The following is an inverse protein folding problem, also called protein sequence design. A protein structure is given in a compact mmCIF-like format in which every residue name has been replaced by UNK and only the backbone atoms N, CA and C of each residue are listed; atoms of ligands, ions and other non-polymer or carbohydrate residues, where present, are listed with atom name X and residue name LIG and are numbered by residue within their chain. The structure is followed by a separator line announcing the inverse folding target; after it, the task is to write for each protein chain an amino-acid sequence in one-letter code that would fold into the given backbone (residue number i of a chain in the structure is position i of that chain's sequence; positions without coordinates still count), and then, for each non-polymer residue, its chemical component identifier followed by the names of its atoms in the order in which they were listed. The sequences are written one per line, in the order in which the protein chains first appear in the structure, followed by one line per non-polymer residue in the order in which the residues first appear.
data_IF_483503985245
#
_entry.id   IF_483503985245
#
_cell.length_a   1.000
_cell.length_b   1.000
_cell.length_c   1.000
_cell.angle_alpha   90.00
_cell.angle_beta   90.00
_cell.angle_gamma   90.00
#
_symmetry.space_group_name_H-M   'P 1'
#
loop_
_entity.id
_entity.type
_entity.pdbx_description
1 polymer ?
#
# COMPACT_ATOMS: atom_id res chain seq x y z
N UNK A 1 2.15 -12.22 18.79
CA UNK A 1 2.05 -12.43 17.46
C UNK A 1 2.69 -13.12 17.25
N UNK A 2 3.11 -14.71 17.53
CA UNK A 2 3.47 -15.38 17.63
C UNK A 2 3.36 -16.42 15.96
N UNK A 3 4.56 -17.35 16.02
CA UNK A 3 4.61 -17.95 14.84
C UNK A 3 3.18 -19.15 14.76
N UNK A 4 2.68 -19.67 13.71
CA UNK A 4 1.41 -20.26 12.97
C UNK A 4 0.89 -21.79 13.85
N UNK A 5 1.58 -22.02 15.10
CA UNK A 5 1.75 -23.35 15.42
C UNK A 5 0.27 -23.37 16.23
N UNK A 6 -0.51 -23.97 16.07
CA UNK A 6 -1.59 -24.66 16.15
C UNK A 6 -1.63 -25.42 17.14
N UNK A 7 -1.89 -25.29 18.36
CA UNK A 7 -1.61 -26.57 19.32
C UNK A 7 -1.95 -27.88 18.92
N UNK A 8 -1.25 -29.07 18.55
CA UNK A 8 -1.56 -30.24 18.81
C UNK A 8 -2.42 -30.87 19.69
N UNK A 9 -3.45 -31.33 19.51
CA UNK A 9 -4.75 -32.06 20.24
C UNK A 9 -3.65 -32.54 21.12
N UNK A 10 -4.36 -32.24 22.47
CA UNK A 10 -3.39 -33.25 23.85
C UNK A 10 -4.73 -33.78 23.88
N UNK A 11 -4.51 -35.49 22.89
CA UNK A 11 -5.17 -36.43 23.60
C UNK A 11 -5.34 -37.06 25.07
N UNK A 12 -6.34 -36.51 26.12
CA UNK A 12 -6.05 -36.94 27.20
C UNK A 12 -7.97 -37.02 27.12
N UNK A 13 -8.30 -38.64 27.11
CA UNK A 13 -9.27 -38.79 27.33
C UNK A 13 -9.38 -40.34 27.02
N UNK A 14 -10.11 -41.37 28.25
CA UNK A 14 -9.52 -42.30 28.58
C UNK A 14 -10.71 -43.63 27.65
N UNK A 15 -10.14 -44.84 27.53
CA UNK A 15 -10.20 -46.04 27.25
C UNK A 15 -11.36 -46.34 26.78
N UNK A 16 -11.48 -46.48 25.02
CA UNK A 16 -12.31 -47.08 24.62
C UNK A 16 -11.99 -48.30 23.45
N UNK A 17 -11.97 -49.06 23.83
CA UNK A 17 -12.11 -50.80 22.87
C UNK A 17 -12.18 -50.51 21.17
N UNK A 18 -10.98 -50.85 21.14
CA UNK A 18 -10.85 -51.46 19.67
C UNK A 18 -9.66 -52.46 19.22
N UNK A 19 -9.30 -53.67 18.75
CA UNK A 19 -8.98 -54.66 19.31
C UNK A 19 -7.38 -54.75 18.45
N UNK A 20 -6.76 -55.54 18.94
CA UNK A 20 -5.14 -55.40 18.53
C UNK A 20 -4.66 -56.44 17.76
N UNK A 21 -4.18 -55.33 16.37
CA UNK A 21 -3.35 -56.00 15.29
C UNK A 21 -2.44 -55.24 14.75
N UNK A 22 -1.45 -55.48 14.44
CA UNK A 22 -0.45 -55.06 13.68
C UNK A 22 0.32 -53.65 14.22
N UNK A 23 1.67 -54.24 14.49
CA UNK A 23 2.83 -53.05 14.84
C UNK A 23 3.50 -53.23 13.66
N UNK A 24 3.41 -52.77 12.72
CA UNK A 24 4.26 -52.11 11.89
C UNK A 24 3.95 -50.76 10.77
N UNK A 25 5.02 -50.20 10.46
CA UNK A 25 4.86 -48.65 10.24
C UNK A 25 4.13 -47.59 10.42
N UNK A 26 3.89 -46.82 11.98
CA UNK A 26 3.12 -45.71 12.19
C UNK A 26 4.00 -44.38 12.26
N UNK A 27 4.96 -44.23 11.35
CA UNK A 27 5.85 -43.20 11.17
C UNK A 27 4.73 -41.78 10.39
N UNK A 28 4.64 -41.08 11.06
CA UNK A 28 3.59 -39.72 10.38
C UNK A 28 2.64 -39.76 10.12
N UNK A 29 0.82 -40.40 10.83
CA UNK A 29 0.16 -39.49 10.80
C UNK A 29 0.20 -37.91 11.24
N UNK A 30 0.82 -37.02 10.96
CA UNK A 30 0.09 -35.55 11.14
C UNK A 30 -1.21 -35.39 11.18
N UNK A 31 -2.06 -35.06 12.28
CA UNK A 31 -3.72 -35.04 12.42
C UNK A 31 -3.96 -34.00 11.58
N UNK A 32 -3.16 -33.15 10.27
CA UNK A 32 -3.76 -32.01 9.54
C UNK A 32 -3.60 -32.76 7.96
N UNK A 33 -4.83 -33.90 7.90
CA UNK A 33 -4.82 -34.25 6.18
C UNK A 33 -5.31 -32.74 5.42
N UNK A 34 -5.56 -31.89 5.19
CA UNK A 34 -5.61 -30.73 4.19
C UNK A 34 -5.60 -31.75 2.42
N UNK A 35 -6.61 -31.75 1.89
CA UNK A 35 -7.12 -32.31 0.50
C UNK A 35 -5.59 -31.32 -0.21
N UNK A 36 -5.32 -32.25 -1.13
CA UNK A 36 -3.62 -31.66 -2.05
C UNK A 36 -4.22 -30.61 -2.67
N UNK A 37 -5.21 -30.67 -3.44
CA UNK A 37 -5.69 -29.47 -4.45
C UNK A 37 -6.27 -28.21 -3.74
N UNK A 38 -6.35 -28.54 -2.39
CA UNK A 38 -6.69 -27.30 -1.42
C UNK A 38 -5.47 -26.45 -0.90
N UNK A 39 -4.46 -27.81 -0.53
CA UNK A 39 -2.47 -26.63 -0.22
C UNK A 39 -2.21 -26.01 -1.82
N UNK A 40 -2.43 -27.08 -2.90
CA UNK A 40 -2.14 -26.27 -3.93
C UNK A 40 -2.70 -24.98 -4.50
N UNK A 41 -4.12 -24.88 -4.34
CA UNK A 41 -4.75 -23.21 -4.39
C UNK A 41 -4.49 -22.34 -3.11
N UNK A 42 -4.07 -22.60 -1.91
CA UNK A 42 -3.38 -21.88 -1.27
C UNK A 42 -1.99 -21.37 -2.02
N UNK A 43 -0.92 -22.43 -1.92
CA UNK A 43 0.26 -22.24 -2.36
C UNK A 43 0.71 -21.28 -3.60
N UNK A 44 -0.67 -21.21 -4.43
CA UNK A 44 -1.08 -20.48 -5.62
C UNK A 44 -1.22 -19.12 -5.30
N UNK A 45 -1.87 -18.97 -4.01
CA UNK A 45 -2.60 -17.65 -3.60
C UNK A 45 -1.06 -16.98 -2.93
N UNK A 46 -0.93 -17.98 -2.20
CA UNK A 46 0.62 -16.98 -1.44
C UNK A 46 1.47 -17.00 -2.31
N UNK A 47 2.08 -17.69 -3.17
CA UNK A 47 3.06 -17.34 -4.08
C UNK A 47 2.40 -16.43 -4.94
N UNK A 48 1.40 -15.74 -5.65
CA UNK A 48 0.85 -14.71 -6.17
C UNK A 48 1.08 -13.34 -5.25
N UNK A 49 0.66 -13.71 -4.16
CA UNK A 49 0.57 -12.18 -3.45
C UNK A 49 1.99 -11.94 -2.83
N UNK A 50 3.34 -12.81 -2.67
CA UNK A 50 4.74 -12.36 -2.40
C UNK A 50 4.93 -12.23 -3.41
N UNK A 51 5.09 -12.32 -4.53
CA UNK A 51 5.61 -12.38 -6.57
C UNK A 51 5.18 -10.76 -6.34
N UNK A 52 3.77 -10.44 -6.29
CA UNK A 52 3.30 -9.01 -6.85
C UNK A 52 3.77 -7.70 -5.60
N UNK A 53 3.39 -8.65 -4.16
CA UNK A 53 4.32 -7.21 -3.12
C UNK A 53 5.62 -7.25 -3.14
N UNK A 54 6.89 -7.77 -3.30
CA UNK A 54 7.94 -8.12 -3.91
C UNK A 54 8.22 -7.30 -4.93
N UNK A 55 7.62 -7.64 -6.21
CA UNK A 55 7.97 -6.65 -7.40
C UNK A 55 7.71 -5.28 -7.40
N UNK A 56 6.18 -5.16 -6.97
CA UNK A 56 5.83 -4.30 -6.52
C UNK A 56 6.39 -2.66 -5.54
N UNK A 57 6.89 -3.77 -4.76
CA UNK A 57 7.57 -2.76 -3.22
C UNK A 57 8.95 -1.87 -3.69
N UNK A 58 9.90 -3.31 -4.67
CA UNK A 58 11.02 -3.34 -5.22
C UNK A 58 11.28 -1.86 -6.31
N UNK A 59 9.82 -1.94 -7.10
CA UNK A 59 9.91 -1.19 -8.20
C UNK A 59 9.66 0.57 -7.74
N UNK A 60 8.71 0.53 -6.60
CA UNK A 60 8.65 1.52 -6.02
C UNK A 60 9.77 2.30 -5.42
N UNK A 61 10.69 1.46 -4.86
CA UNK A 61 11.91 1.61 -4.06
C UNK A 61 12.78 2.02 -5.37
N UNK A 62 13.20 1.71 -6.27
CA UNK A 62 14.08 2.07 -7.44
C UNK A 62 13.16 3.26 -8.32
N UNK A 63 11.84 3.37 -8.43
CA UNK A 63 11.71 4.68 -8.83
C UNK A 63 12.08 6.12 -8.19
N UNK A 64 11.74 5.95 -6.65
CA UNK A 64 12.25 6.98 -5.57
C UNK A 64 13.90 6.87 -5.57
N UNK A 65 14.76 6.15 -5.77
CA UNK A 65 16.01 6.09 -5.59
C UNK A 65 16.71 6.50 -6.93
N UNK A 66 16.03 6.09 -8.08
CA UNK A 66 16.34 6.39 -9.60
C UNK A 66 16.57 8.12 -10.05
N UNK A 67 14.96 8.63 -9.56
CA UNK A 67 14.96 9.40 -10.11
C UNK A 67 14.91 10.66 -8.95
N UNK A 68 15.95 11.68 -9.10
CA UNK A 68 16.43 12.91 -7.96
C UNK A 68 15.00 13.57 -7.82
N UNK A 69 13.92 14.07 -9.01
CA UNK A 69 12.91 14.65 -8.33
C UNK A 69 11.76 13.95 -7.51
N UNK A 70 11.75 12.69 -7.62
CA UNK A 70 11.16 11.43 -6.37
C UNK A 70 11.48 11.97 -5.46
N UNK A 71 12.89 12.37 -4.86
CA UNK A 71 13.52 11.98 -3.75
C UNK A 71 12.96 13.03 -2.86
N UNK A 72 11.40 13.12 -2.57
CA UNK A 72 11.08 14.39 -1.37
C UNK A 72 10.69 13.54 -0.02
N UNK A 73 10.45 14.53 0.57
CA UNK A 73 10.41 13.81 2.19
C UNK A 73 9.05 12.64 2.61
N UNK A 74 8.09 12.94 1.77
CA UNK A 74 7.17 12.38 1.93
C UNK A 74 7.82 10.52 0.89
N UNK A 75 8.35 10.87 0.31
CA UNK A 75 8.73 9.42 -0.74
C UNK A 75 9.90 8.74 0.04
N UNK A 76 10.31 9.44 1.24
CA UNK A 76 11.17 8.89 1.92
C UNK A 76 10.52 7.68 2.89
N UNK A 77 9.58 7.93 3.31
CA UNK A 77 8.26 7.22 4.02
C UNK A 77 8.09 6.37 3.32
N UNK A 78 7.59 6.17 1.88
CA UNK A 78 7.33 5.72 1.08
C UNK A 78 8.11 4.54 0.93
N UNK A 79 9.45 4.46 0.62
CA UNK A 79 10.51 3.85 0.39
C UNK A 79 10.48 2.81 1.94
N UNK A 80 11.11 3.64 3.12
CA UNK A 80 10.66 2.82 3.99
C UNK A 80 9.69 1.76 4.43
N UNK A 81 8.54 2.08 3.86
CA UNK A 81 7.47 1.48 3.96
C UNK A 81 7.29 0.27 3.16
N UNK A 82 7.68 0.37 1.43
CA UNK A 82 8.24 -0.25 0.43
C UNK A 82 9.40 -1.02 1.17
N UNK A 83 10.05 -0.90 1.83
CA UNK A 83 10.96 -1.86 2.50
C UNK A 83 10.54 -2.96 3.18
N UNK A 84 9.64 -2.64 4.28
CA UNK A 84 9.30 -3.03 5.36
C UNK A 84 8.45 -4.41 4.44
N UNK A 85 7.42 -3.76 3.77
CA UNK A 85 6.55 -4.90 2.95
C UNK A 85 7.01 -5.57 2.52
N UNK A 86 8.47 -5.55 1.52
CA UNK A 86 8.99 -6.29 0.73
C UNK A 86 9.83 -7.31 1.22
N UNK A 87 10.01 -6.85 2.85
CA UNK A 87 11.14 -7.76 3.73
C UNK A 87 9.63 -8.46 3.97
N UNK A 88 8.80 -7.99 4.74
CA UNK A 88 7.83 -8.83 5.34
C UNK A 88 7.21 -10.28 4.09
N UNK A 89 7.09 -9.57 2.70
CA UNK A 89 6.54 -10.74 1.91
C UNK A 89 7.45 -11.83 2.10
N UNK A 90 9.01 -11.45 1.89
CA UNK A 90 9.82 -12.33 1.61
C UNK A 90 10.40 -13.42 2.60
N UNK A 91 10.37 -12.85 3.88
CA UNK A 91 10.87 -13.44 5.02
C UNK A 91 9.50 -14.23 5.89
N UNK A 92 8.19 -13.20 6.70
CA UNK A 92 7.51 -13.67 7.29
C UNK A 92 6.58 -14.61 6.59
N UNK A 93 6.04 -13.93 5.09
CA UNK A 93 4.90 -14.83 4.61
C UNK A 93 5.37 -16.27 4.00
N UNK A 94 6.51 -16.16 3.18
CA UNK A 94 7.25 -17.85 2.61
C UNK A 94 6.98 -18.50 3.87
N UNK A 95 7.44 -18.70 4.89
CA UNK A 95 7.96 -19.37 6.02
C UNK A 95 6.81 -19.59 6.39
N UNK A 96 5.76 -18.35 6.78
CA UNK A 96 5.05 -18.59 7.55
C UNK A 96 3.92 -19.34 7.14
N UNK A 97 3.58 -19.60 5.88
CA UNK A 97 2.93 -20.31 5.27
C UNK A 97 2.97 -21.83 5.15
N UNK A 98 4.83 -21.88 5.04
CA UNK A 98 4.84 -23.55 5.02
C UNK A 98 5.02 -23.98 6.32
N UNK A 99 5.52 -22.96 6.86
CA UNK A 99 5.10 -23.46 8.93
C UNK A 99 3.44 -24.15 8.73
N UNK A 100 2.30 -23.24 8.38
CA UNK A 100 1.31 -23.00 8.99
C UNK A 100 0.34 -24.68 7.65
N UNK A 101 1.04 -24.95 6.86
CA UNK A 101 1.07 -26.39 6.00
C UNK A 101 1.18 -27.16 6.28
N UNK A 102 2.56 -27.34 6.97
CA UNK A 102 2.93 -28.43 7.46
C UNK A 102 2.98 -29.05 9.05
N UNK A 103 2.66 -27.63 9.56
CA UNK A 103 2.66 -27.75 10.99
C UNK A 103 4.03 -28.00 12.26
N UNK A 104 5.34 -28.31 10.97
CA UNK A 104 5.95 -28.84 11.47
C UNK A 104 7.48 -27.85 11.11
N UNK A 105 7.85 -27.00 12.18
CA UNK A 105 9.20 -26.31 11.89
C UNK A 105 10.53 -27.10 11.39
N UNK A 106 11.01 -26.36 10.32
CA UNK A 106 12.27 -26.85 9.67
C UNK A 106 13.35 -26.16 9.80
N UNK A 107 13.36 -25.13 9.96
CA UNK A 107 14.16 -24.01 9.91
C UNK A 107 15.29 -23.54 11.26
N UNK A 108 15.10 -24.19 12.06
CA UNK A 108 16.55 -24.20 12.96
C UNK A 108 15.55 -23.14 13.93
N UNK A 109 16.65 -23.32 15.42
CA UNK A 109 16.83 -22.33 16.49
C UNK A 109 16.49 -20.89 15.90
N UNK A 110 18.00 -20.55 15.43
CA UNK A 110 18.03 -19.06 14.98
C UNK A 110 17.08 -18.58 14.32
N UNK A 111 16.33 -18.67 13.31
CA UNK A 111 15.57 -18.41 12.09
C UNK A 111 13.75 -18.69 13.06
N UNK A 112 13.87 -18.80 13.81
CA UNK A 112 12.66 -19.42 14.67
C UNK A 112 12.67 -17.89 16.21
N UNK A 113 13.45 -17.33 16.33
CA UNK A 113 13.92 -16.60 16.84
C UNK A 113 13.57 -15.42 15.94
N UNK A 114 14.20 -15.17 14.67
CA UNK A 114 13.57 -14.06 13.69
C UNK A 114 12.32 -13.89 13.17
N UNK A 115 11.33 -15.28 13.32
CA UNK A 115 10.62 -15.24 12.51
C UNK A 115 9.38 -14.44 13.11
N UNK A 116 9.58 -14.96 14.88
CA UNK A 116 8.77 -13.81 16.08
C UNK A 116 8.77 -12.66 16.00
N UNK A 117 10.41 -12.24 15.83
CA UNK A 117 10.88 -10.78 15.98
C UNK A 117 10.50 -9.81 15.09
N UNK A 118 10.24 -10.39 13.47
CA UNK A 118 10.52 -9.68 12.73
C UNK A 118 8.98 -9.39 12.29
N UNK A 119 8.22 -10.25 12.11
CA UNK A 119 6.93 -9.08 11.54
C UNK A 119 6.55 -8.58 12.36
N UNK A 120 6.70 -8.16 13.44
CA UNK A 120 6.24 -7.29 14.76
C UNK A 120 7.21 -6.30 14.26
N UNK A 121 8.33 -6.23 13.94
CA UNK A 121 8.86 -5.23 13.60
C UNK A 121 8.50 -4.54 12.09
N UNK A 122 8.42 -5.37 11.37
CA UNK A 122 7.98 -4.80 10.25
C UNK A 122 6.57 -4.31 10.26
N UNK A 123 5.58 -5.25 10.75
CA UNK A 123 3.98 -4.28 10.71
C UNK A 123 4.23 -2.74 11.71
N UNK A 124 5.13 -2.77 12.03
CA UNK A 124 5.41 -1.43 13.53
C UNK A 124 5.83 -0.13 12.11
N UNK A 125 7.10 -0.51 11.59
CA UNK A 125 7.70 -0.12 10.68
C UNK A 125 6.59 0.60 9.22
N UNK A 126 5.86 -0.25 8.76
CA UNK A 126 5.07 0.00 7.87
C UNK A 126 4.06 0.98 8.04
N UNK A 127 2.98 0.93 9.81
CA UNK A 127 2.14 0.75 10.02
C UNK A 127 2.60 2.92 10.68
N UNK A 128 3.50 2.81 11.47
CA UNK A 128 4.35 4.37 10.98
C UNK A 128 4.33 5.17 10.33
N UNK A 129 5.23 4.29 9.26
CA UNK A 129 5.24 5.44 8.00
C UNK A 129 4.35 5.83 7.45
N UNK A 130 2.87 4.95 7.38
CA UNK A 130 1.66 5.76 6.66
C UNK A 130 1.30 6.36 8.07
N UNK A 131 1.23 6.77 9.36
CA UNK A 131 1.00 7.79 9.84
C UNK A 131 2.00 8.79 9.71
N UNK A 132 3.53 9.04 9.71
CA UNK A 132 3.84 9.83 9.46
C UNK A 132 3.97 10.28 7.88
N UNK A 133 3.81 9.36 6.81
CA UNK A 133 2.91 9.87 5.15
C UNK A 133 1.93 10.97 6.10
N UNK A 134 0.41 10.62 6.26
CA UNK A 134 -0.60 11.12 6.96
C UNK A 134 -0.26 12.58 7.37
N UNK A 135 1.08 12.39 9.01
CA UNK A 135 1.32 13.93 9.31
C UNK A 135 1.74 14.69 8.51
N UNK A 136 3.07 14.33 7.49
CA UNK A 136 3.58 15.34 6.47
C UNK A 136 2.36 15.78 5.42
N UNK A 137 1.25 15.01 5.33
CA UNK A 137 0.31 15.60 4.38
C UNK A 137 -0.80 16.82 5.20
N UNK A 138 -1.16 16.46 6.44
CA UNK A 138 -1.32 17.61 7.21
C UNK A 138 -0.80 18.41 7.38
N UNK A 139 0.02 18.74 7.55
CA UNK A 139 0.92 19.67 7.83
C UNK A 139 0.90 20.51 6.45
N UNK A 140 1.63 20.17 5.02
CA UNK A 140 0.92 20.62 4.20
C UNK A 140 0.03 21.10 3.50
N UNK A 141 -1.28 20.75 3.83
CA UNK A 141 -2.91 21.24 3.59
C UNK A 141 -3.02 22.40 4.64
N UNK A 142 -2.81 21.95 5.78
CA UNK A 142 -3.63 22.71 7.02
C UNK A 142 -2.59 23.76 7.41
N UNK A 143 -1.57 23.57 7.27
CA UNK A 143 -0.59 24.91 7.93
C UNK A 143 0.70 25.07 6.72
N UNK A 144 0.28 25.23 5.30
CA UNK A 144 1.05 25.45 4.32
C UNK A 144 2.48 26.82 4.86
N UNK A 145 2.37 27.79 5.51
CA UNK A 145 3.39 28.50 6.08
C UNK A 145 4.26 28.23 7.04
N UNK A 146 3.97 27.24 8.09
CA UNK A 146 5.12 26.54 8.60
C UNK A 146 6.19 25.75 8.10
N UNK A 147 7.25 25.61 8.34
CA UNK A 147 8.73 25.15 7.72
C UNK A 147 8.15 23.77 8.11
N UNK A 148 7.80 23.11 6.79
CA UNK A 148 7.72 21.44 6.77
C UNK A 148 9.66 20.90 7.28
N UNK A 149 9.11 19.09 7.67
CA UNK A 149 9.99 18.77 7.98
C UNK A 149 11.62 18.35 6.71
N UNK A 150 12.54 18.99 7.46
CA UNK A 150 13.81 18.58 6.54
C UNK A 150 14.04 17.38 6.14
N UNK A 151 14.75 16.92 5.66
CA UNK A 151 15.44 15.84 5.11
C UNK A 151 16.02 14.69 6.13
N UNK A 152 16.68 15.68 6.48
CA UNK A 152 17.57 15.25 8.15
C UNK A 152 16.59 14.19 9.30
N UNK A 153 16.04 15.50 9.18
CA UNK A 153 14.45 14.92 9.88
C UNK A 153 13.69 13.67 10.22
N UNK A 154 13.96 13.72 8.62
CA UNK A 154 13.24 12.22 8.23
C UNK A 154 13.34 11.34 8.11
N UNK A 155 14.93 11.49 8.01
CA UNK A 155 15.70 10.18 8.08
C UNK A 155 16.00 9.73 9.75
N UNK A 156 15.84 10.88 10.69
CA UNK A 156 16.15 10.82 11.87
C UNK A 156 14.97 10.20 12.62
N UNK A 157 13.70 10.53 11.76
CA UNK A 157 12.29 10.01 12.26
C UNK A 157 12.43 8.85 12.07
N UNK A 158 12.58 8.14 10.51
CA UNK A 158 12.82 6.87 9.92
C UNK A 158 13.90 5.66 11.04
N UNK A 159 14.92 6.54 11.65
CA UNK A 159 15.78 5.38 12.42
C UNK A 159 15.00 5.21 14.14
N UNK A 160 14.25 6.69 13.95
CA UNK A 160 13.65 6.53 15.71
C UNK A 160 12.58 5.27 15.32
N UNK A 161 11.87 5.28 14.27
CA UNK A 161 10.86 4.34 14.18
C UNK A 161 11.84 2.89 13.95
N UNK A 162 12.54 2.58 13.57
CA UNK A 162 13.33 1.17 13.59
C UNK A 162 13.71 0.87 15.22
N UNK A 163 13.91 1.95 15.72
CA UNK A 163 14.86 1.68 16.93
C UNK A 163 13.79 1.03 18.04
N UNK A 164 12.52 1.87 17.80
CA UNK A 164 11.35 1.61 18.71
C UNK A 164 10.81 0.39 18.19
N UNK A 165 10.59 -0.15 16.98
CA UNK A 165 10.07 -1.60 16.36
C UNK A 165 10.83 -2.30 17.19
N UNK A 166 12.31 -2.35 16.77
CA UNK A 166 13.19 -3.31 17.34
C UNK A 166 12.95 -3.60 18.86
N UNK A 167 12.19 -2.84 19.88
CA UNK A 167 12.84 -2.78 20.88
C UNK A 167 11.19 -3.20 21.27
N UNK A 168 9.81 -3.13 20.85
CA UNK A 168 9.11 -3.78 21.11
C UNK A 168 8.82 -5.22 20.93
N UNK A 169 9.77 -5.74 19.84
CA UNK A 169 9.82 -6.74 19.36
C UNK A 169 10.87 -7.95 20.05
N UNK A 170 11.59 -7.59 20.69
CA UNK A 170 12.68 -7.88 21.95
C UNK A 170 12.37 -8.76 22.90
N UNK A 171 11.27 -8.73 23.31
CA UNK A 171 10.40 -9.90 24.11
C UNK A 171 9.90 -11.00 23.22
N UNK A 172 9.46 -10.87 22.40
CA UNK A 172 9.06 -12.20 21.83
C UNK A 172 10.25 -12.92 21.05
N UNK A 173 11.27 -12.14 20.58
CA UNK A 173 12.67 -12.55 20.46
C UNK A 173 13.33 -13.10 21.75
N UNK A 174 13.17 -13.19 22.24
CA UNK A 174 13.87 -13.73 23.81
C UNK A 174 12.53 -15.13 24.64
N UNK A 175 11.70 -15.17 24.73
CA UNK A 175 10.83 -16.06 24.78
C UNK A 175 10.34 -16.94 23.84
N UNK A 176 10.90 -16.77 22.51
CA UNK A 176 11.18 -17.72 21.77
C UNK A 176 12.03 -19.42 21.64
N UNK A 177 10.98 -20.49 21.78
CA UNK A 177 11.79 -21.51 22.02
C UNK A 177 11.22 -22.52 21.31
N UNK A 178 12.13 -23.83 20.40
CA UNK A 178 11.20 -24.90 19.96
C UNK A 178 10.86 -25.84 20.82
N UNK A 179 10.12 -26.63 20.79
CA UNK A 179 9.58 -27.42 21.53
C UNK A 179 9.02 -28.25 20.99
N UNK A 180 9.58 -30.10 21.15
CA UNK A 180 8.84 -31.29 20.42
C UNK A 180 7.74 -31.32 21.06
N UNK A 181 6.70 -31.55 19.97
CA UNK A 181 5.13 -31.89 20.68
C UNK A 181 4.87 -32.92 19.69
N UNK A 182 4.66 -34.62 20.14
CA UNK A 182 3.92 -35.58 19.37
C UNK A 182 4.84 -35.99 18.43
N UNK A 183 6.33 -35.51 18.49
CA UNK A 183 7.30 -35.95 17.16
C UNK A 183 7.45 -34.85 16.06
N UNK A 184 6.87 -33.39 16.33
CA UNK A 184 6.49 -32.43 15.81
C UNK A 184 7.43 -31.44 16.06
N UNK A 185 8.31 -31.15 15.45
CA UNK A 185 9.28 -30.08 16.01
C UNK A 185 8.46 -28.40 16.01
N UNK A 186 8.10 -27.79 16.92
CA UNK A 186 7.38 -26.52 16.94
C UNK A 186 8.33 -25.59 17.50
N UNK A 187 7.66 -23.90 16.91
CA UNK A 187 8.39 -22.76 17.54
C UNK A 187 7.16 -21.85 18.16
N UNK A 188 7.53 -22.08 19.25
CA UNK A 188 6.37 -21.18 20.26
C UNK A 188 7.17 -20.07 21.05
N UNK A 189 6.28 -19.44 21.13
CA UNK A 189 6.69 -18.33 22.31
C UNK A 189 6.38 -18.29 23.83
N UNK A 190 6.97 -19.17 24.71
CA UNK A 190 6.56 -19.67 26.38
C UNK A 190 7.38 -18.40 26.80
N UNK A 191 6.45 -18.02 27.34
CA UNK A 191 6.01 -16.83 28.73
C UNK A 191 6.35 -17.83 30.12
N UNK A 192 6.76 -17.57 31.48
CA UNK A 192 7.35 -17.73 31.95
C UNK A 192 6.12 -18.46 33.19
N UNK A 193 5.70 -19.39 33.89
CA UNK A 193 4.20 -19.57 34.08
C UNK A 193 3.96 -19.00 35.95
N UNK A 194 4.71 -18.58 36.57
CA UNK A 194 4.62 -17.98 37.82
C UNK A 194 3.37 -16.94 38.21
N UNK A 195 4.09 -16.19 36.94
CA UNK A 195 2.98 -14.80 37.05
C UNK A 195 2.73 -14.35 35.33
N UNK A 196 2.98 -15.50 34.52
CA UNK A 196 3.05 -15.47 33.37
C UNK A 196 1.48 -14.97 32.20
N UNK A 197 0.66 -15.09 32.42
CA UNK A 197 -0.75 -15.37 31.77
C UNK A 197 -0.62 -13.53 32.19
N UNK A 198 -1.12 -13.03 32.96
CA UNK A 198 -1.56 -11.31 33.23
C UNK A 198 -0.33 -10.84 32.11
N UNK A 199 0.86 -10.61 32.74
CA UNK A 199 1.85 -10.11 31.49
C UNK A 199 2.22 -10.40 30.70
N UNK A 200 1.70 -11.45 29.85
CA UNK A 200 1.59 -12.07 28.85
C UNK A 200 0.60 -11.73 27.83
N UNK A 201 -0.90 -11.70 28.38
CA UNK A 201 -2.33 -10.71 27.89
C UNK A 201 -1.73 -8.99 27.83
N UNK A 202 -0.92 -8.75 28.92
CA UNK A 202 -0.85 -6.98 28.81
C UNK A 202 -0.02 -6.63 27.67
N UNK A 203 1.24 -7.51 27.78
CA UNK A 203 2.02 -7.32 26.35
C UNK A 203 1.10 -7.49 25.24
N UNK A 204 0.62 -8.45 25.06
CA UNK A 204 -0.38 -8.79 23.49
C UNK A 204 -1.23 -7.75 23.45
N UNK A 205 -1.99 -7.21 24.62
CA UNK A 205 -2.98 -5.28 24.28
C UNK A 205 -2.41 -4.45 23.63
N UNK A 206 -1.14 -4.54 24.39
CA UNK A 206 -0.08 -3.53 24.12
C UNK A 206 0.30 -2.94 22.54
N UNK A 207 0.94 -4.15 22.29
CA UNK A 207 1.03 -4.85 20.72
C UNK A 207 -0.15 -3.98 19.84
N UNK A 208 -1.61 -4.53 20.16
CA UNK A 208 -2.24 -4.08 19.73
C UNK A 208 -2.81 -2.81 19.75
N UNK A 209 -2.52 -2.15 20.74
CA UNK A 209 -2.55 -1.08 20.66
C UNK A 209 -1.70 -0.01 19.96
N UNK A 210 -0.29 -0.02 20.14
CA UNK A 210 0.21 0.30 19.51
C UNK A 210 0.74 0.14 18.27
N UNK A 211 0.38 -0.90 17.47
CA UNK A 211 0.62 -1.49 16.07
C UNK A 211 -0.53 -1.18 15.45
N UNK A 212 -1.42 -0.95 15.91
CA UNK A 212 -3.08 -1.19 15.56
C UNK A 212 -3.93 -0.29 15.48
N UNK A 213 -5.01 -0.10 16.86
CA UNK A 213 -5.35 0.97 17.61
C UNK A 213 -4.97 2.56 17.15
N UNK A 214 -3.64 2.89 17.65
CA UNK A 214 -3.38 4.10 18.24
C UNK A 214 -2.90 4.64 16.91
N UNK A 215 -2.27 4.11 15.82
CA UNK A 215 -1.79 4.50 14.49
C UNK A 215 -3.11 4.61 13.74
N UNK A 216 -4.26 3.71 13.72
CA UNK A 216 -5.56 3.97 12.88
C UNK A 216 -6.17 4.90 13.61
N UNK A 217 -6.47 5.60 14.84
CA UNK A 217 -6.66 6.18 15.19
C UNK A 217 -6.07 7.66 15.03
N UNK A 218 -4.91 8.25 15.27
CA UNK A 218 -4.13 8.90 14.69
C UNK A 218 -4.48 9.42 13.16
N UNK A 219 -4.44 8.46 12.07
CA UNK A 219 -5.01 8.83 10.73
C UNK A 219 -5.81 9.10 10.52
N UNK A 220 -7.19 8.21 11.44
CA UNK A 220 -8.34 8.30 10.99
C UNK A 220 -8.75 10.51 11.48
N UNK A 221 -8.15 10.84 12.52
CA UNK A 221 -8.22 12.08 12.70
C UNK A 221 -7.62 13.05 11.79
N UNK A 222 -6.59 12.49 11.91
CA UNK A 222 -5.38 13.41 10.52
C UNK A 222 -6.42 13.59 9.13
N UNK A 223 -6.87 12.38 8.60
CA UNK A 223 -8.16 12.17 7.78
C UNK A 223 -9.42 12.78 7.36
N UNK A 224 -9.98 12.78 8.98
CA UNK A 224 -10.53 13.32 8.80
C UNK A 224 -10.87 15.05 9.03
N UNK A 225 -9.97 15.55 9.70
CA UNK A 225 -9.57 17.17 9.46
C UNK A 225 -9.35 17.38 7.95
N UNK A 226 -8.00 16.93 7.44
CA UNK A 226 -7.83 17.35 5.46
C UNK A 226 -8.97 17.15 5.05
N UNK A 227 -10.04 16.22 5.12
CA UNK A 227 -11.08 16.12 4.42
C UNK A 227 -12.39 16.70 4.83
N UNK A 228 -12.62 17.18 6.07
CA UNK A 228 -13.47 18.32 6.44
C UNK A 228 -13.36 20.10 5.71
N UNK A 229 -11.61 19.76 6.38
CA UNK A 229 -11.10 21.32 5.44
C UNK A 229 -11.27 21.40 4.02
N UNK A 230 -11.05 20.65 3.07
CA UNK A 230 -11.09 20.34 1.56
C UNK A 230 -12.58 20.51 1.16
N UNK A 231 -13.61 20.00 1.76
CA UNK A 231 -15.16 19.97 2.08
C UNK A 231 -15.26 21.33 2.18
N UNK A 232 -15.07 21.90 3.13
CA UNK A 232 -15.48 23.36 3.39
C UNK A 232 -14.93 24.23 2.16
N UNK A 233 -13.60 24.20 1.99
CA UNK A 233 -12.87 25.18 0.67
C UNK A 233 -13.57 25.03 -0.50
N UNK A 234 -14.24 24.01 -0.65
CA UNK A 234 -15.35 23.52 -1.77
C UNK A 234 -17.02 23.88 -1.99
N UNK A 235 -17.39 24.53 -1.02
CA UNK A 235 -18.75 24.92 -0.87
C UNK A 235 -18.83 26.10 -1.85
N UNK A 236 -19.85 25.93 -2.58
CA UNK A 236 -20.30 26.59 -3.85
C UNK A 236 -20.83 28.31 -4.04
N UNK A 237 -20.19 28.96 -2.76
CA UNK A 237 -20.19 30.07 -3.06
C UNK A 237 -19.01 31.32 -2.94
N UNK A 238 -18.27 31.07 -3.17
CA UNK A 238 -17.04 31.94 -3.73
C UNK A 238 -16.49 31.43 -5.45
N UNK A 239 -16.69 32.41 -6.12
CA UNK A 239 -15.81 31.78 -7.56
C UNK A 239 -14.73 32.21 -7.50
N UNK A 240 -14.03 31.09 -7.42
CA UNK A 240 -12.70 31.02 -8.02
C UNK A 240 -12.60 30.48 -9.14
N UNK A 241 -11.78 31.35 -10.47
CA UNK A 241 -11.28 31.00 -11.68
C UNK A 241 -10.55 29.42 -11.35
N UNK A 242 -11.21 28.61 -12.75
CA UNK A 242 -10.91 27.59 -12.39
C UNK A 242 -9.84 26.61 -12.69
N UNK A 243 -8.29 27.49 -12.36
CA UNK A 243 -7.24 26.89 -12.06
C UNK A 243 -7.21 25.99 -10.40
N UNK A 244 -7.59 27.20 -9.34
CA UNK A 244 -7.97 26.69 -7.80
C UNK A 244 -9.10 25.40 -7.75
N UNK A 245 -9.85 25.60 -8.78
CA UNK A 245 -11.02 24.34 -8.93
C UNK A 245 -9.91 23.00 -9.46
N UNK A 246 -8.94 23.15 -10.35
CA UNK A 246 -8.52 21.97 -10.56
C UNK A 246 -7.28 21.90 -9.59
N UNK A 247 -6.36 22.68 -8.86
CA UNK A 247 -5.98 22.38 -7.75
C UNK A 247 -6.50 21.70 -6.34
N UNK A 248 -7.76 21.97 -5.98
CA UNK A 248 -8.40 21.61 -4.86
C UNK A 248 -8.95 19.87 -5.52
N UNK A 249 -9.63 19.84 -6.53
CA UNK A 249 -9.51 18.30 -7.09
C UNK A 249 -8.43 17.19 -6.99
N UNK A 250 -6.87 17.91 -7.62
CA UNK A 250 -5.98 16.94 -7.09
C UNK A 250 -5.49 16.64 -5.89
N UNK A 251 -6.25 17.60 -5.02
CA UNK A 251 -6.08 17.63 -3.33
C UNK A 251 -6.86 16.03 -3.10
N UNK A 252 -8.18 16.65 -3.57
CA UNK A 252 -9.05 15.67 -2.93
C UNK A 252 -9.12 14.20 -3.39
N UNK A 253 -7.91 14.25 -4.76
CA UNK A 253 -8.30 12.96 -5.28
C UNK A 253 -6.66 11.74 -4.15
N UNK A 254 -6.00 13.08 -3.54
CA UNK A 254 -4.65 12.36 -3.28
C UNK A 254 -5.28 12.52 -1.54
N UNK A 255 -5.83 12.85 -1.14
CA UNK A 255 -6.63 12.76 0.41
C UNK A 255 -7.41 11.34 0.16
N UNK A 256 -8.74 11.07 -0.91
CA UNK A 256 -9.28 9.81 -1.09
C UNK A 256 -8.38 8.48 -1.39
N UNK A 257 -7.58 8.95 -1.80
CA UNK A 257 -6.27 7.92 -2.17
C UNK A 257 -5.87 6.96 -0.66
N UNK A 258 -5.03 8.26 -0.08
CA UNK A 258 -4.45 7.69 1.44
C UNK A 258 -5.70 7.56 2.26
N UNK A 259 -6.93 7.85 2.61
CA UNK A 259 -7.80 7.15 2.92
C UNK A 259 -7.99 5.78 2.60
N UNK A 260 -7.90 5.23 1.18
CA UNK A 260 -8.31 3.91 0.84
C UNK A 260 -7.19 3.29 1.51
N UNK A 261 -6.14 3.61 1.72
CA UNK A 261 -5.06 2.90 1.89
C UNK A 261 -4.95 2.48 3.66
N UNK A 262 -5.62 3.74 4.49
CA UNK A 262 -5.71 3.44 5.93
C UNK A 262 -7.07 2.20 5.99
N UNK A 263 -8.12 2.41 5.04
CA UNK A 263 -9.21 1.54 5.14
C UNK A 263 -8.82 0.10 4.71
N UNK A 264 -7.73 -0.34 3.46
CA UNK A 264 -7.64 -1.79 3.57
C UNK A 264 -6.50 -2.08 4.51
N UNK A 265 -5.68 -1.37 4.87
CA UNK A 265 -5.00 -1.87 6.31
C UNK A 265 -5.45 -2.16 7.48
N UNK A 266 -7.00 -1.64 7.89
CA UNK A 266 -8.22 -1.71 8.90
C UNK A 266 -8.15 -2.99 8.63
N UNK A 267 -9.01 -3.01 7.36
CA UNK A 267 -10.20 -3.97 6.64
C UNK A 267 -8.82 -5.67 6.89
N UNK A 268 -7.67 -5.37 6.61
CA UNK A 268 -6.99 -6.38 6.35
C UNK A 268 -6.35 -7.36 7.49
N UNK A 269 -5.92 -6.39 8.51
CA UNK A 269 -5.60 -6.81 10.03
C UNK A 269 -6.28 -6.99 10.93
N UNK A 270 -7.63 -6.07 10.75
CA UNK A 270 -8.68 -6.51 11.87
C UNK A 270 -8.84 -7.97 12.12
N UNK A 271 -9.18 -9.46 10.91
CA UNK A 271 -10.36 -10.20 11.84
C UNK A 271 -8.65 -10.83 12.25
N UNK A 272 -7.22 -10.68 11.81
CA UNK A 272 -5.91 -11.03 12.77
C UNK A 272 -5.47 -11.26 14.04
N UNK A 273 -5.91 -9.58 14.62
CA UNK A 273 -6.13 -9.22 15.69
C UNK A 273 -7.29 -9.80 16.49
N UNK A 274 -8.16 -9.48 15.14
CA UNK A 274 -9.71 -10.49 16.43
C UNK A 274 -9.29 -12.21 16.66
N UNK A 275 -8.60 -12.71 15.82
CA UNK A 275 -8.05 -13.92 15.94
C UNK A 275 -7.74 -14.43 17.15
N UNK A 276 -6.34 -13.45 17.00
CA UNK A 276 -5.53 -13.78 18.10
C UNK A 276 -6.21 -13.53 19.43
N UNK A 277 -6.97 -12.82 19.55
CA UNK A 277 -7.84 -12.29 21.09
C UNK A 277 -8.60 -13.13 21.40
N UNK A 278 -9.53 -13.66 20.42
CA UNK A 278 -10.85 -14.59 20.16
C UNK A 278 -9.70 -16.22 21.57
N UNK A 279 -8.97 -16.31 20.31
CA UNK A 279 -8.07 -17.56 20.32
C UNK A 279 -7.31 -17.41 22.32
N UNK A 280 -7.52 -16.27 23.19
CA UNK A 280 -7.17 -16.07 24.31
C UNK A 280 -8.41 -16.38 25.55
N UNK A 281 -9.69 -15.70 25.00
CA UNK A 281 -10.67 -16.36 25.57
C UNK A 281 -11.27 -17.81 25.76
N UNK A 282 -11.09 -18.36 24.65
CA UNK A 282 -11.38 -19.39 24.21
C UNK A 282 -11.10 -20.39 23.59
N UNK A 283 -10.30 -21.04 24.20
CA UNK A 283 -9.33 -22.19 23.92
C UNK A 283 -9.42 -23.07 22.88
N UNK A 284 -11.29 -23.66 23.37
CA UNK A 284 -11.81 -25.02 22.44
C UNK A 284 -12.44 -24.80 21.00
N UNK A 285 -12.17 -23.32 20.38
CA UNK A 285 -11.88 -22.69 18.88
C UNK A 285 -10.89 -23.59 18.21
N UNK A 286 -10.24 -23.88 18.69
CA UNK A 286 -8.67 -24.72 18.35
C UNK A 286 -8.87 -25.83 18.04
N UNK A 287 -10.11 -26.57 18.96
CA UNK A 287 -10.48 -28.06 18.66
C UNK A 287 -11.64 -28.66 17.05
N UNK A 288 -11.97 -27.29 16.40
CA UNK A 288 -12.84 -27.16 15.25
C UNK A 288 -11.92 -27.85 13.85
N UNK A 289 -11.95 -28.93 13.26
CA UNK A 289 -11.33 -29.00 12.31
C UNK A 289 -11.06 -28.23 10.90
N UNK A 290 -12.05 -27.06 10.91
CA UNK A 290 -11.67 -25.94 9.98
C UNK A 290 -10.81 -24.66 10.50
N UNK A 291 -10.55 -24.98 11.80
CA UNK A 291 -9.31 -23.90 11.94
C UNK A 291 -8.39 -23.13 11.50
N UNK A 292 -7.78 -24.47 10.74
CA UNK A 292 -6.39 -24.02 9.68
C UNK A 292 -6.87 -23.39 8.31
N UNK A 293 -8.10 -23.76 8.10
CA UNK A 293 -8.11 -23.28 6.97
C UNK A 293 -8.82 -21.38 7.32
N UNK A 294 -9.57 -20.98 8.47
CA UNK A 294 -9.56 -20.06 8.64
C UNK A 294 -8.41 -19.49 9.36
N UNK A 295 -7.52 -19.67 9.47
CA UNK A 295 -5.93 -19.14 9.87
C UNK A 295 -5.37 -18.97 8.67
N UNK A 296 -5.48 -19.89 7.48
CA UNK A 296 -4.50 -19.79 6.19
C UNK A 296 -5.22 -18.28 5.39
N UNK A 297 -6.87 -18.00 5.90
CA UNK A 297 -7.41 -17.03 4.89
C UNK A 297 -7.15 -15.79 6.02
N UNK A 298 -7.37 -15.99 6.81
CA UNK A 298 -7.47 -14.08 8.15
C UNK A 298 -6.05 -14.23 7.60
N UNK A 299 -4.84 -14.91 7.45
CA UNK A 299 -3.32 -14.55 7.69
C UNK A 299 -3.08 -13.97 6.09
N UNK A 300 -3.68 -14.82 4.86
CA UNK A 300 -3.47 -14.52 3.64
C UNK A 300 -4.43 -12.90 3.41
N UNK A 301 -5.06 -12.83 4.29
CA UNK A 301 -5.57 -11.20 4.19
C UNK A 301 -4.80 -10.31 4.81
N UNK A 302 -4.53 -10.56 6.07
CA UNK A 302 -3.71 -9.64 6.69
C UNK A 302 -2.13 -9.47 6.22
N UNK A 303 -1.68 -10.80 5.22
CA UNK A 303 -0.24 -10.69 4.53
C UNK A 303 -0.50 -9.56 3.10
N UNK A 304 -1.94 -9.51 2.24
CA UNK A 304 -1.87 -8.77 1.42
C UNK A 304 -2.16 -7.41 1.17
N UNK A 305 -1.94 -6.67 2.91
CA UNK A 305 -1.98 -5.22 2.96
C UNK A 305 -0.50 -5.10 2.56
N UNK A 306 0.81 -5.51 2.06
CA UNK A 306 1.80 -5.31 1.63
C UNK A 306 1.78 -5.27 0.34
N UNK A 307 0.87 -6.01 -0.68
CA UNK A 307 0.66 -5.70 -2.38
C UNK A 307 -0.38 -4.42 -2.71
N UNK A 308 -0.76 -4.35 -1.52
CA UNK A 308 -2.25 -2.94 -2.11
C UNK A 308 -1.17 -1.67 -2.36
N UNK A 309 0.26 -1.32 -1.70
CA UNK A 309 0.48 0.12 -1.72
C UNK A 309 0.80 -0.12 -2.96
N UNK A 310 1.76 -0.61 -3.50
CA UNK A 310 2.18 -0.16 -5.07
C UNK A 310 1.09 -0.27 -6.19
N UNK A 311 0.00 -1.15 -5.75
CA UNK A 311 -1.04 -0.86 -6.97
C UNK A 311 -1.64 0.69 -6.46
N UNK A 312 -2.30 0.72 -5.62
CA UNK A 312 -2.51 2.11 -5.01
C UNK A 312 -1.71 3.22 -5.69
N UNK A 313 -0.21 3.48 -5.28
CA UNK A 313 0.71 4.07 -5.80
C UNK A 313 0.84 4.67 -7.39
N UNK A 314 0.38 3.26 -7.80
CA UNK A 314 0.94 3.26 -9.53
C UNK A 314 -0.71 4.18 -10.26
N UNK A 315 -1.65 3.63 -9.67
CA UNK A 315 -3.16 3.67 -9.81
C UNK A 315 -3.41 5.65 -9.88
N UNK A 316 -2.92 6.27 -8.63
CA UNK A 316 -3.65 7.86 -7.72
C UNK A 316 -2.70 8.69 -8.16
N UNK A 317 -1.38 8.05 -8.19
CA UNK A 317 -0.01 9.20 -8.59
C UNK A 317 0.64 9.02 -9.94
N UNK A 318 0.43 10.18 -10.73
CA UNK A 318 0.63 10.15 -12.41
C UNK A 318 2.29 10.01 -12.19
N UNK A 319 3.26 10.29 -11.29
CA UNK A 319 4.80 10.42 -11.97
C UNK A 319 5.29 8.78 -11.36
N UNK A 320 4.44 7.96 -10.25
CA UNK A 320 4.92 6.41 -10.12
C UNK A 320 4.18 5.64 -11.35
N UNK A 321 3.14 6.30 -11.59
CA UNK A 321 2.66 5.62 -12.73
C UNK A 321 3.41 5.55 -13.72
N UNK A 322 4.02 7.08 -14.45
CA UNK A 322 5.15 7.04 -15.45
C UNK A 322 7.02 6.15 -14.95
N UNK A 323 6.86 6.59 -13.34
CA UNK A 323 7.63 5.57 -13.10
C UNK A 323 7.78 4.17 -13.43
N UNK A 324 6.21 3.16 -13.06
CA UNK A 324 6.14 1.87 -13.11
C UNK A 324 6.34 1.92 -15.02
N UNK A 325 5.51 2.53 -15.93
CA UNK A 325 5.89 2.22 -17.33
C UNK A 325 7.37 2.06 -17.36
N UNK A 326 8.15 3.03 -17.22
CA UNK A 326 9.79 2.68 -17.21
C UNK A 326 10.06 1.48 -16.72
N UNK A 327 9.90 1.23 -15.67
CA UNK A 327 10.40 -0.12 -15.13
C UNK A 327 10.08 -1.14 -15.95
N UNK A 328 8.90 -1.47 -16.47
CA UNK A 328 7.82 -2.30 -17.01
C UNK A 328 7.93 -2.51 -18.88
N UNK A 329 9.36 -1.54 -19.31
CA UNK A 329 9.04 -0.99 -20.69
C UNK A 329 9.80 -2.54 -21.59
N UNK A 330 10.00 -3.78 -21.08
CA UNK A 330 10.11 -4.88 -21.77
C UNK A 330 8.75 -5.55 -21.74
N UNK A 331 7.63 -4.80 -20.85
CA UNK A 331 6.42 -5.75 -21.07
C UNK A 331 5.48 -5.28 -22.30
N UNK A 332 4.79 -6.06 -23.19
CA UNK A 332 3.82 -5.35 -24.26
C UNK A 332 2.68 -4.50 -24.06
N UNK A 333 2.22 -4.54 -22.57
CA UNK A 333 1.06 -3.71 -21.91
C UNK A 333 1.65 -2.62 -21.24
N UNK A 334 2.80 -1.86 -21.26
CA UNK A 334 3.35 -0.62 -20.48
C UNK A 334 4.11 -0.13 -21.58
N UNK A 335 3.50 0.76 -22.90
CA UNK A 335 4.27 1.57 -23.47
C UNK A 335 4.62 2.59 -22.66
N UNK A 336 5.81 2.92 -22.81
CA UNK A 336 6.47 4.02 -22.21
C UNK A 336 6.49 5.53 -23.15
N UNK A 337 5.76 6.79 -22.69
CA UNK A 337 5.77 7.31 -23.75
C UNK A 337 6.75 8.42 -23.32
N UNK A 338 7.55 9.76 -23.94
CA UNK A 338 8.47 10.36 -23.78
C UNK A 338 7.62 11.41 -22.87
N UNK A 339 6.55 11.62 -22.73
CA UNK A 339 6.37 12.29 -21.73
C UNK A 339 6.55 12.15 -20.67
N UNK A 340 6.22 10.44 -20.14
CA UNK A 340 6.96 9.45 -18.81
C UNK A 340 8.30 10.28 -18.57
N UNK A 341 9.22 9.56 -19.33
CA UNK A 341 10.69 10.41 -18.96
C UNK A 341 10.46 11.56 -18.43
N UNK A 342 9.79 12.57 -19.27
CA UNK A 342 9.71 14.04 -19.33
C UNK A 342 9.13 14.07 -17.74
N UNK A 343 8.32 13.64 -17.05
CA UNK A 343 7.40 13.55 -15.57
C UNK A 343 8.55 13.36 -14.64
N UNK A 344 9.25 12.33 -15.22
CA UNK A 344 10.52 12.12 -14.04
C UNK A 344 11.79 12.49 -13.81
N UNK A 345 12.38 13.44 -15.30
CA UNK A 345 13.33 13.96 -15.47
C UNK A 345 13.27 15.87 -15.29
N UNK A 346 12.21 16.55 -15.87
CA UNK A 346 12.72 18.17 -16.04
C UNK A 346 11.57 18.76 -14.45
N UNK A 347 12.46 20.18 -14.33
CA UNK A 347 11.53 20.71 -13.60
C UNK A 347 10.67 21.63 -14.28
N UNK A 348 9.60 22.09 -13.65
CA UNK A 348 8.06 22.47 -13.85
C UNK A 348 7.86 23.82 -15.05
N UNK A 349 9.08 24.09 -15.36
CA UNK A 349 9.72 25.39 -16.20
C UNK A 349 9.46 25.28 -17.48
N UNK A 350 10.12 23.66 -18.31
CA UNK A 350 10.06 23.08 -19.61
C UNK A 350 8.49 22.55 -19.93
N UNK A 351 7.98 21.54 -18.94
CA UNK A 351 6.53 21.04 -19.87
C UNK A 351 5.81 22.39 -19.95
N UNK A 352 5.97 23.58 -18.93
CA UNK A 352 5.03 24.63 -19.59
C UNK A 352 4.97 25.48 -20.23
N UNK A 353 6.60 25.02 -21.09
CA UNK A 353 7.53 26.08 -22.40
C UNK A 353 6.89 24.83 -23.43
N UNK A 354 6.72 23.69 -23.66
CA UNK A 354 6.43 22.80 -24.62
C UNK A 354 5.35 22.80 -24.60
N UNK A 355 4.14 22.78 -23.35
CA UNK A 355 2.64 23.07 -23.76
C UNK A 355 2.28 23.91 -24.40
N UNK A 356 3.01 25.65 -23.98
CA UNK A 356 2.75 27.09 -24.23
C UNK A 356 3.39 27.02 -25.67
N UNK A 357 4.77 25.97 -26.37
CA UNK A 357 5.14 26.05 -27.61
C UNK A 357 3.89 25.57 -28.47
N UNK A 358 3.73 24.34 -28.07
CA UNK A 358 2.60 23.55 -28.99
C UNK A 358 1.11 24.53 -28.73
N UNK A 359 0.54 24.99 -27.92
CA UNK A 359 -0.18 25.57 -27.66
C UNK A 359 -0.14 26.96 -28.69
N UNK A 360 1.20 27.65 -28.63
CA UNK A 360 1.23 29.06 -29.65
C UNK A 360 1.68 28.44 -31.20
N UNK A 361 2.30 26.76 -31.28
CA UNK A 361 2.52 26.89 -32.81
C UNK A 361 1.11 26.28 -33.24
N UNK A 362 -0.01 25.54 -32.77
CA UNK A 362 -1.82 24.97 -32.87
C UNK A 362 -2.14 26.85 -33.04
N UNK A 363 -2.00 27.60 -32.13
CA UNK A 363 -2.51 29.18 -32.62
C UNK A 363 -2.23 29.68 -33.57
N UNK A 364 -0.77 29.87 -34.25
CA UNK A 364 -0.47 30.33 -35.19
C UNK A 364 -0.68 29.49 -36.72
N UNK A 365 -0.56 28.02 -36.35
CA UNK A 365 -0.67 27.45 -37.37
C UNK A 365 -2.53 27.63 -38.13
N UNK A 366 -3.65 27.77 -36.73
CA UNK A 366 -4.94 28.28 -36.92
C UNK A 366 -5.04 29.66 -37.81
N UNK A 367 -3.92 30.84 -37.30
CA UNK A 367 -4.07 31.56 -37.50
C UNK A 367 -3.71 32.19 -38.78
N UNK A 368 -2.67 31.33 -39.46
CA UNK A 368 -2.53 31.51 -40.63
C UNK A 368 -3.40 30.31 -41.86
N UNK A 369 -4.11 29.67 -41.28
CA UNK A 369 -5.19 28.85 -42.18
C UNK A 369 -6.38 30.28 -42.24
N UNK A 370 -6.32 30.96 -41.41
CA UNK A 370 -7.75 32.03 -41.11
C UNK A 370 -7.20 33.32 -42.08
N UNK A 371 -5.78 33.58 -42.03
CA UNK A 371 -5.61 34.30 -42.96
C UNK A 371 -5.92 34.72 -44.73
N UNK A 372 -5.74 33.59 -45.30
CA UNK A 372 -6.17 33.46 -46.93
C UNK A 372 -7.78 33.41 -46.75
N UNK A 373 -8.13 33.07 -45.49
CA UNK A 373 -9.98 33.69 -45.57
C UNK A 373 -10.35 34.83 -45.75
N UNK A 374 -9.30 35.58 -44.98
CA UNK A 374 -9.81 37.25 -44.50
C UNK A 374 -9.46 38.09 -45.57
N UNK A 375 -8.59 37.41 -46.13
CA UNK A 375 -7.96 38.47 -47.42
C UNK A 375 -8.81 37.89 -49.04
N UNK A 376 -9.24 36.35 -48.54
CA UNK A 376 -10.50 36.37 -49.65
C UNK A 376 -12.00 37.18 -49.66
N UNK A 377 -12.38 37.36 -48.27
CA UNK A 377 -12.81 38.14 -47.83
C UNK A 377 -12.57 39.79 -48.32
N UNK A 378 -11.89 40.16 -48.14
CA UNK A 378 -11.64 41.17 -48.22
C UNK A 378 -11.43 41.89 -49.79
N UNK A 379 -11.14 40.98 -50.74
CA UNK A 379 -11.13 41.19 -52.08
C UNK A 379 -12.24 40.71 -52.71
N UNK A 380 -13.25 40.20 -52.26
CA UNK A 380 -14.81 40.02 -52.26
C UNK A 380 -15.28 41.34 -51.86
N UNK A 381 -14.75 42.41 -51.11
CA UNK A 381 -15.52 43.56 -50.71
C UNK A 381 -15.29 44.48 -51.54
N UNK A 382 -13.73 44.15 -52.10
CA UNK A 382 -13.18 46.16 -52.84
C UNK A 382 -14.19 45.37 -54.01
N UNK A 383 -14.27 44.27 -54.61
CA UNK A 383 -14.63 44.15 -55.86
C UNK A 383 -16.03 44.93 -55.98
N UNK A 384 -16.90 44.43 -54.85
CA UNK A 384 -18.53 45.52 -54.90
C UNK A 384 -18.68 46.97 -54.37
N UNK A 385 -17.81 47.54 -54.75
CA UNK A 385 -17.45 48.62 -54.32
C UNK A 385 -16.96 49.78 -56.02
N UNK A 386 -16.65 48.63 -56.79
CA UNK A 386 -16.21 49.17 -58.21
C UNK A 386 -17.02 48.90 -58.98
N UNK A 387 -18.44 49.20 -59.13
CA UNK A 387 -19.21 49.41 -60.17
C UNK A 387 -19.65 50.60 -60.51
N UNK A 388 -19.41 51.66 -61.22
CA UNK A 388 -20.16 52.92 -61.46
C UNK A 388 -21.21 53.08 -62.55
N UNK A 389 -22.13 53.48 -61.73
CA UNK A 389 -23.66 53.94 -62.19
C UNK A 389 -23.25 54.78 -63.57
N UNK A 390 -23.92 54.24 -64.87
CA UNK A 390 -24.05 54.69 -66.08
C UNK A 390 -25.55 53.94 -66.21
N UNK A 391 -26.68 55.13 -66.47
CA UNK A 391 -27.43 55.37 -67.50
C UNK A 391 -28.41 56.35 -66.54
N UNK A 392 -28.04 57.23 -67.25
CA UNK A 392 -28.64 58.56 -68.00
C UNK A 392 -29.75 58.97 -68.20
N UNK A 393 -30.52 60.31 -68.08
CA UNK A 393 -31.52 61.15 -67.50
C UNK A 393 -32.21 61.26 -69.00
N UNK A 394 -33.71 61.44 -69.11
CA UNK A 394 -34.10 62.32 -69.97
C UNK A 394 -35.38 62.98 -69.42
N UNK A 395 -35.45 64.24 -69.19
CA UNK A 395 -36.71 65.28 -69.51
C UNK A 395 -37.83 65.22 -69.03
N UNK A 396 -38.55 66.39 -68.46
CA UNK A 396 -38.29 67.36 -68.82
C UNK A 396 -39.45 68.30 -67.89
N UNK A 397 -39.48 69.73 -68.19
CA UNK A 397 -40.29 70.65 -67.01
C UNK A 397 -42.18 70.95 -67.36
N UNK A 398 -42.72 71.19 -66.89
CA UNK A 398 -44.33 71.00 -66.98
C UNK A 398 -45.13 71.24 -65.99
#
# INVERSE_FOLDING_TARGET
MGSAALPAFRNDSPSAFLPREDAGNLTGRTVFWQPAWQLALWTMAYVCLVSVSVVGNVTVIWIVLAHKRMRTVTNYFVVNLALSDACMATFNTVFNFIYASHNIWYFGRVFCHFQNFFPITAMFVSIYSMMAIAADRYMAIIHPFQPRLSARSTKFIIAAIWLVAFSLAVPQCFYSKIEVDSGATKCLVVWPDDEGEAKHLGYHLSLIVLIYLLPLMVMFVTYSIIGLTLWRRTVPGNQSFGSNRQHIKAKKKVVKTMVLVVLTFAICWLPFHLYFILSKFKKDIYEQRFIQQVYLAIFWLAMSSTMYNPIIYCCLNRRFRSGFRVAFYCCPWATTTEEDKLELSQQPSLSRRVHRSQTKEIFFTMSDMSQPFKDISKAQQEQADFDPICHDSTNHEG
#
